data_IF_405171644672
#
_entry.id   IF_405171644672
#
_cell.length_a   1.000
_cell.length_b   1.000
_cell.length_c   1.000
_cell.angle_alpha   90.00
_cell.angle_beta   90.00
_cell.angle_gamma   90.00
#
_symmetry.space_group_name_H-M   'P 1'
#
loop_
_entity.id
_entity.type
_entity.pdbx_description
1 polymer ?
#
# COMPACT_ATOMS: atom_id res chain seq x y z
N UNK A 1 5.18 -2.88 5.75
CA UNK A 1 4.94 -2.45 6.82
C UNK A 1 3.12 -1.75 6.85
N UNK A 2 2.27 -2.56 6.76
CA UNK A 2 0.97 -1.93 7.22
C UNK A 2 0.37 -0.43 8.06
N UNK A 3 0.60 0.30 7.73
CA UNK A 3 0.56 1.02 9.08
C UNK A 3 -0.80 1.60 9.47
N UNK A 4 -1.79 1.89 8.59
CA UNK A 4 -3.34 1.94 9.20
C UNK A 4 -3.54 0.54 9.15
N UNK A 5 -3.79 -0.11 8.79
CA UNK A 5 -4.26 -1.57 9.03
C UNK A 5 -4.26 -2.07 10.06
N UNK A 6 -2.92 -1.94 10.29
CA UNK A 6 -2.66 -3.12 11.99
C UNK A 6 -3.45 -2.26 12.79
N UNK A 7 -3.06 -0.39 12.87
CA UNK A 7 -3.47 0.07 13.99
C UNK A 7 -5.19 -0.25 14.09
N UNK A 8 -6.11 -0.46 13.13
CA UNK A 8 -7.45 -0.67 13.17
C UNK A 8 -7.67 -1.61 13.61
N UNK A 9 -6.73 -2.51 12.96
CA UNK A 9 -6.98 -4.31 13.52
C UNK A 9 -6.51 -4.15 14.75
N UNK A 10 -5.67 -3.72 15.80
CA UNK A 10 -5.27 -3.59 17.28
C UNK A 10 -6.48 -3.17 17.86
N UNK A 11 -7.21 -1.64 17.39
CA UNK A 11 -8.94 -1.83 18.01
C UNK A 11 -9.80 -2.57 17.74
N UNK A 12 -9.34 -2.98 16.62
CA UNK A 12 -10.61 -4.56 16.33
C UNK A 12 -10.40 -5.43 17.19
N UNK A 13 -9.62 -6.17 17.70
CA UNK A 13 -9.22 -7.00 18.54
C UNK A 13 -8.84 -6.71 20.02
N UNK A 14 -8.90 -5.65 20.40
CA UNK A 14 -8.93 -5.06 21.57
C UNK A 14 -10.66 -4.94 22.04
N UNK A 15 -11.59 -4.64 21.20
CA UNK A 15 -12.85 -4.85 20.59
C UNK A 15 -13.31 -6.33 20.70
N UNK A 16 -12.49 -7.51 20.14
CA UNK A 16 -13.05 -8.63 20.25
C UNK A 16 -12.36 -9.57 21.86
N UNK A 17 -11.66 -8.67 22.13
CA UNK A 17 -11.21 -10.05 23.15
C UNK A 17 -11.56 -9.71 24.24
N UNK A 18 -12.63 -9.26 24.50
CA UNK A 18 -13.37 -9.18 25.49
C UNK A 18 -14.88 -9.71 25.92
N UNK A 19 -15.14 -9.95 27.29
CA UNK A 19 -16.20 -11.20 27.10
C UNK A 19 -17.15 -10.56 26.75
N UNK A 20 -18.67 -11.68 26.71
CA UNK A 20 -19.68 -10.79 26.03
C UNK A 20 -20.57 -10.49 26.35
N UNK A 21 -20.56 -10.46 27.96
CA UNK A 21 -20.91 -9.64 28.84
C UNK A 21 -20.42 -8.58 29.90
N UNK A 22 -19.63 -8.28 29.09
CA UNK A 22 -18.79 -6.70 29.51
C UNK A 22 -19.71 -5.52 28.37
N UNK A 23 -19.46 -4.78 28.63
CA UNK A 23 -19.57 -3.18 28.57
C UNK A 23 -18.47 -2.83 27.11
N UNK A 24 -18.23 -2.66 26.33
CA UNK A 24 -17.43 -2.52 25.77
C UNK A 24 -16.98 -1.15 26.27
N UNK A 25 -15.71 -0.89 26.54
CA UNK A 25 -15.09 0.15 26.44
C UNK A 25 -15.42 1.23 25.26
N UNK A 26 -16.26 2.17 25.57
CA UNK A 26 -16.08 3.63 24.73
C UNK A 26 -15.06 3.68 23.78
N UNK A 27 -13.78 3.79 24.86
CA UNK A 27 -12.47 3.95 24.35
C UNK A 27 -11.86 3.25 23.10
N UNK A 28 -12.16 1.42 23.46
CA UNK A 28 -11.72 1.22 22.01
C UNK A 28 -12.52 1.43 20.97
N UNK A 29 -13.91 1.90 20.68
CA UNK A 29 -14.48 1.92 19.75
C UNK A 29 -14.41 3.31 19.22
N UNK A 30 -13.56 4.43 20.50
CA UNK A 30 -13.16 5.68 20.15
C UNK A 30 -12.32 5.71 18.83
N UNK A 31 -11.18 4.92 19.42
CA UNK A 31 -9.76 4.51 18.83
C UNK A 31 -9.95 4.03 16.98
N UNK A 32 -11.28 3.26 17.10
CA UNK A 32 -11.53 2.55 15.90
C UNK A 32 -12.29 3.61 14.71
N UNK A 33 -13.28 4.75 15.82
CA UNK A 33 -14.02 5.72 15.41
C UNK A 33 -13.00 6.96 14.15
N UNK A 34 -11.98 7.00 14.92
CA UNK A 34 -10.58 8.17 13.91
C UNK A 34 -10.07 7.32 12.96
N UNK A 35 -9.66 6.16 12.73
CA UNK A 35 -9.26 5.03 11.75
C UNK A 35 -10.70 5.57 10.84
N UNK A 36 -11.96 5.18 11.44
CA UNK A 36 -13.21 5.30 9.82
C UNK A 36 -13.30 6.78 9.57
N UNK A 37 -13.08 7.37 10.04
CA UNK A 37 -13.45 8.79 9.87
C UNK A 37 -12.14 9.25 8.83
N UNK A 38 -10.81 8.55 9.18
CA UNK A 38 -9.42 8.84 7.97
C UNK A 38 -10.07 8.21 6.84
N UNK A 39 -10.15 6.87 7.01
CA UNK A 39 -11.02 5.93 5.84
C UNK A 39 -12.01 6.49 5.13
N UNK A 40 -12.69 7.41 5.53
CA UNK A 40 -14.07 8.14 5.07
C UNK A 40 -13.76 8.87 4.29
N UNK A 41 -12.43 10.15 4.43
CA UNK A 41 -12.04 11.05 3.96
C UNK A 41 -11.66 9.99 2.77
N UNK A 42 -10.23 9.30 2.99
CA UNK A 42 -9.31 9.17 2.29
C UNK A 42 -10.86 8.30 0.44
N UNK A 43 -11.64 7.70 1.00
CA UNK A 43 -12.40 7.25 0.01
C UNK A 43 -13.27 8.33 -0.82
N UNK A 44 -13.29 9.67 -0.21
CA UNK A 44 -14.19 10.92 -0.84
C UNK A 44 -12.62 11.03 -2.06
N UNK A 45 -11.29 11.49 -1.45
CA UNK A 45 -10.32 11.72 -2.13
C UNK A 45 -9.67 10.67 -2.81
N UNK A 46 -10.39 9.69 -3.48
CA UNK A 46 -9.90 8.45 -4.21
C UNK A 46 -9.53 9.10 -5.65
N UNK A 47 -10.20 10.02 -6.34
CA UNK A 47 -10.44 10.66 -7.67
C UNK A 47 -10.01 11.76 -7.69
N UNK A 48 -9.30 12.42 -7.02
CA UNK A 48 -8.92 14.00 -7.06
C UNK A 48 -7.24 13.59 -7.43
N UNK A 49 -6.64 14.51 -7.85
CA UNK A 49 -5.07 14.57 -8.30
C UNK A 49 -4.71 14.53 -7.39
N UNK A 50 -3.38 14.25 -7.13
CA UNK A 50 -2.34 14.37 -6.14
C UNK A 50 -2.25 15.48 -5.37
N UNK A 51 -2.21 16.65 -6.07
CA UNK A 51 -2.14 17.81 -5.84
C UNK A 51 -3.41 18.26 -4.38
N UNK A 52 -4.47 18.33 -5.31
CA UNK A 52 -5.59 18.36 -4.45
C UNK A 52 -6.21 17.56 -3.36
N UNK A 53 -5.46 16.15 -3.39
CA UNK A 53 -5.68 15.13 -2.61
C UNK A 53 -4.85 15.72 -1.47
N UNK A 54 -3.78 16.22 -1.59
CA UNK A 54 -2.65 16.81 -0.69
C UNK A 54 -3.09 17.60 0.25
N UNK A 55 -3.58 18.80 -0.55
CA UNK A 55 -4.33 19.79 -0.22
C UNK A 55 -6.00 19.29 0.78
N UNK A 56 -6.42 18.64 0.74
CA UNK A 56 -7.70 18.15 1.23
C UNK A 56 -7.34 17.47 2.04
N UNK A 57 -6.58 16.98 2.46
CA UNK A 57 -6.00 16.15 3.28
C UNK A 57 -5.25 16.80 4.84
N UNK A 58 -4.91 18.39 4.05
CA UNK A 58 -4.31 18.86 5.14
C UNK A 58 -5.14 19.43 5.68
N UNK A 59 -6.54 19.48 5.11
CA UNK A 59 -7.86 20.37 5.70
C UNK A 59 -8.62 19.17 6.14
N UNK A 60 -8.88 18.36 6.32
CA UNK A 60 -9.36 17.21 6.48
C UNK A 60 -8.83 16.04 7.54
N UNK A 61 -7.72 15.58 6.89
CA UNK A 61 -7.24 14.66 7.58
C UNK A 61 -6.21 14.93 8.72
N UNK A 62 -5.27 15.87 8.62
CA UNK A 62 -4.52 16.41 9.50
C UNK A 62 -5.46 17.03 10.78
N UNK A 63 -6.75 17.69 10.65
CA UNK A 63 -7.26 17.89 12.41
C UNK A 63 -7.99 16.59 13.08
N UNK A 64 -8.13 15.54 12.33
CA UNK A 64 -8.41 14.09 12.96
C UNK A 64 -7.33 13.75 13.10
N UNK A 65 -6.39 13.96 12.53
CA UNK A 65 -4.79 13.13 12.84
C UNK A 65 -4.36 14.04 14.50
N UNK A 66 -4.70 15.16 14.51
CA UNK A 66 -3.84 15.92 15.77
C UNK A 66 -4.84 15.56 16.68
N UNK A 67 -6.28 15.42 16.36
CA UNK A 67 -6.84 14.82 17.60
C UNK A 67 -6.94 13.77 18.07
N UNK A 68 -6.67 12.97 17.40
CA UNK A 68 -5.96 11.44 17.04
C UNK A 68 -4.77 11.26 17.95
N UNK A 69 -3.78 11.86 17.83
CA UNK A 69 -2.48 12.30 19.01
C UNK A 69 -2.55 12.80 20.08
N UNK A 70 -3.39 13.53 20.60
CA UNK A 70 -3.86 14.14 21.69
C UNK A 70 -4.76 12.88 22.44
N UNK A 71 -5.77 12.16 21.94
CA UNK A 71 -6.14 10.70 22.80
C UNK A 71 -5.64 9.84 22.80
N UNK A 72 -4.73 9.39 21.83
CA UNK A 72 -3.67 8.51 22.26
C UNK A 72 -2.93 8.58 23.77
N UNK A 73 -2.40 9.80 23.26
CA UNK A 73 -1.38 10.31 24.30
C UNK A 73 -2.07 9.88 26.06
N UNK A 74 -3.31 11.06 25.87
CA UNK A 74 -4.27 10.60 27.01
C UNK A 74 -4.63 9.11 27.29
N UNK A 75 -4.70 8.64 27.02
CA UNK A 75 -5.29 7.28 26.95
C UNK A 75 -4.27 6.32 27.17
N UNK A 76 -3.21 6.37 27.28
CA UNK A 76 -1.81 5.77 27.27
C UNK A 76 -1.45 6.00 28.77
N UNK A 77 -1.88 7.28 29.46
CA UNK A 77 -1.56 7.41 30.79
C UNK A 77 -2.89 6.59 31.55
N UNK A 78 -3.85 6.29 31.04
CA UNK A 78 -5.11 5.75 31.68
C UNK A 78 -5.31 3.96 31.56
N UNK A 79 -4.94 3.81 30.47
CA UNK A 79 -4.77 1.96 29.89
C UNK A 79 -3.54 1.33 31.00
N UNK A 80 -4.11 0.03 30.93
CA UNK A 80 -2.76 -0.95 31.25
C UNK A 80 -1.90 -0.87 30.29
N UNK A 81 -0.53 -1.28 30.30
CA UNK A 81 0.24 -1.09 29.05
C UNK A 81 0.11 -2.51 28.49
N UNK A 82 -0.18 -3.67 29.22
CA UNK A 82 -0.40 -4.92 28.53
C UNK A 82 -1.71 -5.56 28.11
N UNK A 83 -2.76 -4.88 28.31
CA UNK A 83 -3.68 -4.98 28.06
C UNK A 83 -3.85 -5.03 26.06
N UNK A 84 -5.24 -5.42 25.52
CA UNK A 84 -4.95 -5.42 24.18
C UNK A 84 -5.54 -3.62 23.79
N UNK A 85 -6.19 -2.95 24.77
CA UNK A 85 -6.07 -1.73 23.94
C UNK A 85 -4.51 -1.30 24.18
N UNK A 86 -3.78 -1.00 25.55
CA UNK A 86 -2.86 -0.62 25.62
C UNK A 86 -1.79 -1.02 24.50
N UNK A 87 -1.74 -2.08 24.06
CA UNK A 87 -0.96 -2.42 23.05
C UNK A 87 -1.14 -1.51 21.41
N UNK A 88 -2.48 -1.72 21.31
CA UNK A 88 -3.11 -0.51 19.92
C UNK A 88 -2.42 0.70 19.99
N UNK A 89 -2.34 1.04 21.61
CA UNK A 89 -2.27 2.59 21.96
C UNK A 89 -0.89 2.47 21.08
N UNK A 90 -0.08 1.66 22.27
CA UNK A 90 1.46 1.89 22.28
C UNK A 90 1.87 1.97 20.50
N UNK A 91 1.23 1.09 19.99
CA UNK A 91 1.68 0.32 18.70
C UNK A 91 1.70 1.88 17.87
N UNK A 92 0.19 2.69 17.84
CA UNK A 92 -0.07 3.76 17.34
C UNK A 92 1.27 4.81 17.53
N UNK A 93 0.90 5.13 18.68
CA UNK A 93 2.16 5.74 19.14
C UNK A 93 3.87 5.49 19.05
N UNK A 94 3.83 4.29 18.93
CA UNK A 94 5.68 4.14 18.27
C UNK A 94 5.85 3.84 16.78
N UNK A 95 4.58 4.07 15.76
CA UNK A 95 4.69 4.37 14.32
C UNK A 95 3.80 5.61 14.24
N UNK A 96 3.86 6.79 14.64
CA UNK A 96 3.16 7.80 14.44
C UNK A 96 3.26 8.27 13.36
N UNK A 97 5.11 8.37 13.00
CA UNK A 97 5.59 9.42 12.12
C UNK A 97 5.56 8.73 11.11
N UNK A 98 4.89 7.36 10.65
CA UNK A 98 4.72 6.34 9.54
C UNK A 98 3.32 6.62 9.28
N UNK A 99 2.59 6.97 10.45
CA UNK A 99 1.19 6.66 10.07
C UNK A 99 0.82 8.10 9.67
N UNK A 100 1.33 9.11 9.77
CA UNK A 100 1.46 10.53 9.10
C UNK A 100 1.93 10.73 7.56
N UNK A 101 2.79 9.52 7.31
CA UNK A 101 3.51 10.41 6.38
C UNK A 101 2.94 10.12 5.04
N UNK A 102 1.59 9.61 5.25
CA UNK A 102 0.54 9.91 3.60
C UNK A 102 0.07 11.16 3.54
N UNK A 103 0.35 11.60 4.27
CA UNK A 103 0.33 13.34 4.22
C UNK A 103 1.22 14.37 3.67
N UNK A 104 2.39 13.46 3.41
CA UNK A 104 3.48 14.55 2.60
C UNK A 104 3.41 14.61 1.26
N UNK A 105 2.32 13.64 0.60
CA UNK A 105 2.46 13.66 -0.69
C UNK A 105 1.21 12.94 -1.50
N UNK A 106 0.08 13.54 -1.46
CA UNK A 106 -1.06 12.65 -2.48
C UNK A 106 -0.90 11.84 -2.86
N UNK A 107 0.13 11.45 -3.53
CA UNK A 107 0.06 10.06 -4.67
C UNK A 107 0.28 8.65 -3.41
N UNK A 108 0.98 9.20 -2.25
CA UNK A 108 0.65 7.91 -1.11
C UNK A 108 -0.70 7.37 -0.80
N UNK A 109 -0.69 6.11 -0.92
CA UNK A 109 -1.77 5.55 -0.17
C UNK A 109 -1.43 5.47 1.64
N UNK A 110 -2.53 5.57 2.27
CA UNK A 110 -3.04 5.49 3.54
C UNK A 110 -2.87 4.09 4.06
N UNK A 111 -3.16 2.94 3.21
CA UNK A 111 -2.82 1.60 3.24
C UNK A 111 -1.67 0.80 1.93
N UNK A 112 -1.25 -0.14 2.83
CA UNK A 112 -0.32 -0.25 1.66
C UNK A 112 -0.70 -1.69 1.11
N UNK A 113 -2.00 -1.83 0.95
CA UNK A 113 -3.05 -2.84 0.38
C UNK A 113 -2.60 -3.45 -0.79
N UNK A 114 -2.54 -2.24 -1.83
CA UNK A 114 -2.09 -2.38 -3.09
C UNK A 114 -0.65 -2.83 -3.38
N UNK A 115 0.47 -2.52 -2.38
CA UNK A 115 1.74 -3.29 -2.36
C UNK A 115 1.62 -4.72 -1.92
N UNK A 116 0.84 -4.86 -0.80
CA UNK A 116 0.32 -6.55 -0.62
C UNK A 116 0.17 -6.98 -1.69
N UNK A 117 -0.97 -6.50 -1.92
CA UNK A 117 -1.73 -7.82 -3.50
C UNK A 117 -0.60 -7.85 -4.57
N UNK A 118 0.10 -6.80 -4.56
CA UNK A 118 1.16 -6.98 -5.92
C UNK A 118 2.28 -8.28 -5.21
N UNK A 119 2.51 -8.33 -4.17
CA UNK A 119 3.57 -9.30 -3.59
C UNK A 119 3.22 -10.80 -3.92
N UNK A 120 1.79 -10.83 -3.25
CA UNK A 120 1.15 -12.21 -2.62
C UNK A 120 0.93 -13.12 -3.79
N UNK A 121 1.19 -12.57 -4.88
CA UNK A 121 0.86 -13.75 -6.30
C UNK A 121 2.89 -14.28 -5.83
N UNK A 122 4.09 -13.64 -5.62
CA UNK A 122 5.36 -13.92 -5.41
C UNK A 122 5.39 -15.12 -4.08
N UNK A 123 4.59 -14.74 -3.10
CA UNK A 123 4.59 -15.37 -1.97
C UNK A 123 4.07 -16.71 -2.32
N UNK A 124 2.59 -16.61 -2.95
CA UNK A 124 2.24 -18.07 -3.34
C UNK A 124 3.17 -18.92 -3.70
N UNK A 125 3.72 -18.43 -5.33
CA UNK A 125 4.91 -18.69 -5.91
C UNK A 125 6.14 -19.66 -4.86
N UNK A 126 6.57 -18.90 -4.12
CA UNK A 126 7.44 -19.55 -3.48
C UNK A 126 7.15 -20.45 -2.41
N UNK A 127 6.17 -20.64 -1.93
CA UNK A 127 5.61 -21.44 -1.63
C UNK A 127 5.39 -22.94 -2.31
N UNK A 128 4.99 -22.73 -3.75
CA UNK A 128 4.94 -23.89 -4.25
C UNK A 128 6.49 -24.41 -5.27
N UNK A 129 7.43 -23.60 -5.16
CA UNK A 129 8.70 -23.54 -5.37
C UNK A 129 9.56 -24.10 -4.25
N UNK A 130 9.84 -25.68 -4.70
CA UNK A 130 10.19 -26.88 -3.82
C UNK A 130 11.76 -26.30 -3.99
N UNK A 131 12.31 -26.50 -4.67
CA UNK A 131 13.85 -26.01 -4.77
C UNK A 131 14.63 -24.45 -5.42
N UNK A 132 13.32 -23.51 -5.35
CA UNK A 132 13.75 -21.98 -5.26
C UNK A 132 14.41 -21.41 -3.85
N UNK A 133 15.55 -21.91 -3.79
CA UNK A 133 16.48 -21.99 -2.48
C UNK A 133 17.65 -21.11 -2.81
N UNK A 134 18.07 -20.78 -3.79
CA UNK A 134 19.26 -19.87 -3.63
C UNK A 134 19.71 -18.48 -3.76
N UNK A 135 20.12 -17.56 -3.37
CA UNK A 135 20.14 -16.02 -3.36
C UNK A 135 20.42 -15.49 -4.96
N UNK A 136 20.66 -16.69 -5.82
CA UNK A 136 20.85 -16.07 -7.13
C UNK A 136 19.33 -16.29 -8.07
N UNK A 137 19.05 -17.23 -7.35
CA UNK A 137 17.19 -17.46 -7.71
C UNK A 137 16.52 -16.59 -7.44
N UNK A 138 16.61 -16.43 -6.13
CA UNK A 138 15.40 -15.09 -5.44
C UNK A 138 16.15 -13.71 -6.02
N UNK A 139 17.19 -13.64 -6.43
CA UNK A 139 17.57 -11.80 -7.17
C UNK A 139 16.92 -12.56 -8.83
N UNK A 140 16.80 -13.31 -9.13
CA UNK A 140 16.08 -13.20 -10.70
C UNK A 140 14.87 -13.46 -10.71
N UNK A 141 14.27 -13.88 -9.78
CA UNK A 141 12.56 -13.84 -9.33
C UNK A 141 12.31 -12.53 -9.30
N UNK A 142 12.99 -12.10 -7.94
CA UNK A 142 12.89 -10.43 -8.04
C UNK A 142 12.85 -9.22 -9.65
N UNK A 143 13.96 -9.64 -10.50
CA UNK A 143 14.07 -8.81 -11.15
C UNK A 143 12.97 -8.85 -12.40
N UNK A 144 12.45 -10.36 -12.57
CA UNK A 144 11.27 -10.45 -13.33
C UNK A 144 9.83 -10.07 -13.00
N UNK A 145 9.43 -10.42 -11.67
CA UNK A 145 8.38 -9.86 -11.02
C UNK A 145 8.43 -8.20 -11.23
N UNK A 146 9.65 -7.21 -10.77
CA UNK A 146 9.56 -5.90 -10.75
C UNK A 146 9.18 -5.18 -12.30
N UNK A 147 9.64 -6.23 -13.43
CA UNK A 147 9.32 -5.81 -14.88
C UNK A 147 7.78 -6.21 -14.92
N UNK A 148 7.55 -7.39 -14.58
CA UNK A 148 6.59 -7.52 -14.59
C UNK A 148 4.82 -6.92 -13.75
N UNK A 149 5.22 -6.19 -12.66
CA UNK A 149 4.18 -5.81 -11.83
C UNK A 149 4.37 -4.35 -12.65
N UNK A 150 5.55 -3.87 -12.80
CA UNK A 150 5.89 -2.34 -13.57
C UNK A 150 5.14 -2.33 -15.04
N UNK A 151 4.96 -3.48 -15.79
CA UNK A 151 4.45 -3.58 -16.85
C UNK A 151 2.71 -3.50 -16.56
N UNK A 152 2.57 -4.26 -15.56
CA UNK A 152 0.49 -4.17 -15.04
C UNK A 152 0.34 -2.88 -14.32
N UNK A 153 1.33 -2.08 -13.72
CA UNK A 153 0.89 -0.78 -12.96
C UNK A 153 1.14 0.19 -14.46
N UNK A 154 1.70 -0.13 -15.45
CA UNK A 154 1.50 1.15 -16.44
C UNK A 154 0.06 0.34 -17.56
N UNK A 155 -0.54 -0.29 -17.40
CA UNK A 155 -1.87 -1.04 -17.71
C UNK A 155 -1.08 -1.98 -19.01
N UNK A 156 -0.09 -2.68 -19.24
CA UNK A 156 0.69 -3.26 -20.13
C UNK A 156 0.00 -4.89 -19.86
N UNK A 157 -0.35 -5.61 -21.11
CA UNK A 157 -0.56 -7.11 -21.29
C UNK A 157 0.71 -7.43 -20.59
N UNK A 158 1.26 -8.02 -19.41
CA UNK A 158 3.08 -8.40 -18.93
C UNK A 158 3.84 -9.18 -20.24
N UNK A 159 2.73 -10.77 -20.60
CA UNK A 159 3.30 -11.18 -21.59
C UNK A 159 3.72 -10.89 -23.33
N UNK A 160 2.73 -10.07 -23.94
CA UNK A 160 3.22 -9.40 -24.76
C UNK A 160 4.27 -8.17 -25.01
N UNK A 161 4.02 -7.91 -23.36
CA UNK A 161 5.41 -6.35 -23.08
C UNK A 161 6.63 -7.56 -23.11
N UNK A 162 6.71 -8.81 -22.88
CA UNK A 162 7.85 -9.18 -22.02
C UNK A 162 8.66 -10.12 -23.50
N UNK A 163 7.65 -10.61 -24.75
CA UNK A 163 7.67 -10.76 -25.85
C UNK A 163 8.63 -9.76 -26.81
N UNK A 164 7.50 -8.28 -26.82
CA UNK A 164 7.96 -7.16 -27.78
C UNK A 164 10.38 -7.03 -26.71
N UNK A 165 9.93 -6.84 -25.33
CA UNK A 165 11.00 -6.69 -24.74
C UNK A 165 12.36 -7.89 -25.51
N UNK A 166 11.98 -8.86 -25.40
CA UNK A 166 12.94 -10.02 -25.93
C UNK A 166 13.31 -10.13 -27.31
N UNK A 167 12.44 -9.66 -28.43
CA UNK A 167 12.39 -9.82 -29.53
C UNK A 167 13.38 -8.50 -29.78
N UNK A 168 12.87 -6.97 -29.50
CA UNK A 168 13.36 -5.38 -29.50
C UNK A 168 14.83 -5.65 -28.90
N UNK A 169 15.07 -5.96 -27.71
CA UNK A 169 16.28 -5.61 -26.90
C UNK A 169 17.67 -6.44 -27.63
N UNK A 170 17.56 -7.51 -27.97
CA UNK A 170 18.99 -8.14 -28.62
C UNK A 170 19.67 -7.57 -30.18
N UNK A 171 18.43 -6.26 -30.36
CA UNK A 171 18.74 -5.72 -31.86
C UNK A 171 19.11 -4.57 -31.27
N UNK A 172 18.92 -3.69 -30.56
CA UNK A 172 18.97 -2.47 -29.95
C UNK A 172 20.74 -2.12 -29.04
N UNK A 173 21.39 -1.19 -29.32
CA UNK A 173 22.51 -0.44 -28.86
C UNK A 173 21.98 -0.34 -27.13
N UNK A 174 22.60 -1.11 -25.98
CA UNK A 174 21.98 -0.62 -24.86
C UNK A 174 22.31 0.58 -24.12
N UNK A 175 23.49 1.01 -24.81
CA UNK A 175 24.21 2.30 -24.54
C UNK A 175 23.81 3.48 -24.83
N UNK A 176 22.73 3.71 -25.59
CA UNK A 176 22.04 4.35 -26.30
C UNK A 176 20.70 4.12 -24.85
N UNK A 177 20.74 5.76 -24.07
CA UNK A 177 19.21 5.73 -23.28
C UNK A 177 17.96 5.87 -23.78
N UNK A 178 18.21 6.84 -24.98
CA UNK A 178 16.95 7.17 -25.79
C UNK A 178 15.93 6.06 -26.67
N UNK A 179 16.76 5.18 -27.08
CA UNK A 179 16.75 3.78 -27.45
C UNK A 179 16.10 2.88 -26.19
N UNK A 180 16.99 2.91 -25.03
CA UNK A 180 15.99 2.16 -23.99
C UNK A 180 14.67 2.79 -23.43
N UNK A 181 14.79 4.02 -23.66
CA UNK A 181 13.23 5.12 -23.15
C UNK A 181 12.40 4.68 -23.66
N UNK A 182 12.34 4.08 -24.80
CA UNK A 182 11.35 3.89 -26.03
C UNK A 182 10.72 2.09 -25.64
N UNK A 183 11.33 1.25 -25.03
CA UNK A 183 10.84 0.62 -24.64
C UNK A 183 10.41 0.23 -23.22
N UNK A 184 10.48 1.30 -22.32
CA UNK A 184 9.50 1.42 -21.20
C UNK A 184 8.62 1.43 -20.68
N UNK A 185 8.14 0.68 -19.76
CA UNK A 185 6.83 0.35 -19.52
C UNK A 185 5.77 1.79 -19.63
N UNK A 186 6.53 2.81 -19.70
CA UNK A 186 5.20 4.34 -19.41
C UNK A 186 5.99 4.82 -21.18
N UNK A 187 6.38 4.29 -21.88
CA UNK A 187 6.82 4.64 -23.30
C UNK A 187 5.50 4.76 -24.07
N UNK A 188 5.18 6.34 -25.23
CA UNK A 188 4.51 6.02 -26.09
C UNK A 188 4.57 5.24 -27.40
N UNK A 189 5.44 4.68 -27.34
CA UNK A 189 5.96 3.91 -28.70
C UNK A 189 5.53 2.91 -28.74
N UNK A 190 5.01 2.21 -27.33
CA UNK A 190 4.75 0.57 -27.02
C UNK A 190 3.35 0.00 -28.11
N UNK A 191 3.87 -1.07 -29.11
CA UNK A 191 2.80 -1.37 -29.75
C UNK A 191 1.58 -1.57 -28.75
N UNK A 192 0.34 -1.55 -29.85
CA UNK A 192 -0.88 -1.31 -29.34
C UNK A 192 -1.27 -2.75 -28.54
N UNK A 193 -0.60 -4.04 -29.58
CA UNK A 193 -0.49 -5.20 -28.86
C UNK A 193 0.15 -5.54 -27.10
N UNK A 194 0.55 -4.57 -26.80
CA UNK A 194 1.06 -4.69 -25.52
C UNK A 194 0.39 -3.66 -24.56
N UNK A 195 -0.61 -3.22 -25.16
CA UNK A 195 -1.77 -2.88 -23.90
C UNK A 195 -3.13 -3.34 -23.87
N UNK A 196 -2.60 -3.49 -22.41
CA UNK A 196 -4.13 -4.23 -21.63
C UNK A 196 -5.47 -4.04 -22.35
N UNK A 197 -6.15 -5.17 -23.01
CA UNK A 197 -7.48 -5.60 -23.12
C UNK A 197 -8.78 -3.99 -22.86
N UNK A 198 -8.21 -3.86 -22.00
CA UNK A 198 -9.49 -3.31 -20.69
C UNK A 198 -9.69 -1.50 -21.18
N UNK A 199 -8.67 -1.18 -21.79
CA UNK A 199 -8.72 0.17 -23.35
C UNK A 199 -9.27 0.26 -24.20
N UNK A 200 -9.51 -1.22 -25.30
CA UNK A 200 -10.26 -1.38 -26.09
C UNK A 200 -11.84 -1.17 -26.32
N UNK A 201 -12.37 -0.94 -25.24
CA UNK A 201 -13.70 -0.50 -25.10
C UNK A 201 -14.13 0.63 -24.49
N UNK A 202 -13.64 1.68 -24.00
CA UNK A 202 -13.75 2.75 -23.43
C UNK A 202 -13.95 3.74 -24.87
#
# INVERSE_FOLDING_TARGET
>A
MLVYTHARRGFTDAIRSMPANSVKPVTATEGLNFCNQLFAVERKLKKLDPKDRYEERLKQSKPILDAFLSWLQKQEQQVLPKSALGKAIAYCLNQWDKLIAFLEDGRLEIDNNRSERSIKSVVIGRKNWLFANTPQGARASAIIYSIVETAKANQLNPYYYLRYLFEQLPNMDLSDKNALDQMLPWSTTLPVTCIAFNQLTK
#
